data_IF_452732546942
#
_entry.id   IF_452732546942
#
_cell.length_a   1.000
_cell.length_b   1.000
_cell.length_c   1.000
_cell.angle_alpha   90.00
_cell.angle_beta   90.00
_cell.angle_gamma   90.00
#
_symmetry.space_group_name_H-M   'P 1'
#
loop_
_entity.id
_entity.type
_entity.pdbx_description
1 polymer ?
#
# COMPACT_ATOMS: atom_id res chain seq x y z
N UNK A 1 50.09 32.90 49.55
CA UNK A 1 50.23 31.45 48.85
C UNK A 1 48.57 31.67 48.84
N UNK A 2 48.58 31.58 47.33
CA UNK A 2 47.07 31.15 46.59
C UNK A 2 47.48 29.88 46.34
N UNK A 3 45.51 29.36 46.62
CA UNK A 3 45.12 28.29 46.13
C UNK A 3 43.46 27.94 46.14
N UNK A 4 43.00 28.11 45.77
CA UNK A 4 42.29 27.94 44.10
C UNK A 4 41.22 26.83 44.55
N UNK A 5 39.77 27.49 44.27
CA UNK A 5 38.54 26.65 44.71
C UNK A 5 38.39 26.26 42.91
N UNK A 6 38.10 24.65 43.16
CA UNK A 6 37.43 23.94 41.76
C UNK A 6 36.57 23.76 41.71
N UNK A 7 35.58 24.74 40.56
CA UNK A 7 33.93 24.52 39.98
C UNK A 7 34.25 23.61 39.02
N UNK A 8 33.51 22.62 39.47
CA UNK A 8 33.06 21.47 38.30
C UNK A 8 31.74 21.69 37.77
N UNK A 9 32.04 22.26 36.41
CA UNK A 9 30.73 22.37 35.88
C UNK A 9 30.51 21.08 34.87
N UNK A 10 29.14 20.15 35.19
CA UNK A 10 28.79 19.47 34.59
C UNK A 10 28.03 20.09 33.26
N UNK A 11 28.87 19.59 31.95
CA UNK A 11 27.89 19.58 31.10
C UNK A 11 27.37 18.04 30.87
N UNK A 12 25.89 18.86 30.71
CA UNK A 12 24.62 17.46 29.93
C UNK A 12 24.91 17.75 29.27
N UNK A 13 25.18 16.89 28.18
CA UNK A 13 25.09 16.75 26.55
C UNK A 13 23.68 16.29 25.97
N UNK A 14 23.04 17.54 26.34
CA UNK A 14 21.40 17.05 25.21
C UNK A 14 21.49 16.19 23.63
N UNK A 15 21.72 14.97 24.19
CA UNK A 15 21.38 13.96 22.99
C UNK A 15 19.77 14.75 22.35
N UNK A 16 20.25 15.07 21.44
CA UNK A 16 18.92 15.31 20.85
C UNK A 16 18.84 14.15 19.70
N UNK A 17 18.01 13.30 19.89
CA UNK A 17 17.19 12.46 18.82
C UNK A 17 16.82 12.66 18.09
N UNK A 18 17.26 12.43 16.63
CA UNK A 18 16.83 13.42 15.46
C UNK A 18 15.86 12.07 15.21
N UNK A 19 14.63 12.17 15.13
CA UNK A 19 13.78 11.27 14.72
C UNK A 19 14.03 11.12 12.80
N UNK A 20 15.20 10.98 12.02
CA UNK A 20 15.56 11.21 10.28
C UNK A 20 15.12 9.74 9.98
N UNK A 21 14.78 8.83 11.08
CA UNK A 21 14.61 7.75 10.31
C UNK A 21 13.58 7.10 9.79
N UNK A 22 12.10 8.01 10.54
CA UNK A 22 10.87 8.27 9.61
C UNK A 22 10.43 8.76 8.58
N UNK A 23 11.02 10.63 8.77
CA UNK A 23 10.63 10.86 7.55
C UNK A 23 11.70 10.49 6.32
N UNK A 24 12.87 9.70 6.46
CA UNK A 24 13.48 9.79 4.75
C UNK A 24 12.73 8.14 4.52
N UNK A 25 12.64 7.20 5.24
CA UNK A 25 11.52 6.20 5.02
C UNK A 25 10.12 6.58 4.00
N UNK A 26 9.71 7.79 4.71
CA UNK A 26 8.01 8.01 3.89
C UNK A 26 8.64 9.34 2.63
N UNK A 27 9.90 9.36 2.34
CA UNK A 27 10.47 10.27 1.28
C UNK A 27 10.69 9.82 0.24
N UNK A 28 10.44 8.22 0.17
CA UNK A 28 10.25 7.74 -1.51
C UNK A 28 8.85 7.02 -1.72
N UNK A 29 8.04 6.75 -1.23
CA UNK A 29 6.92 6.17 -1.61
C UNK A 29 5.66 7.01 -0.87
N UNK A 30 4.97 7.24 -2.12
CA UNK A 30 3.32 7.56 -1.92
C UNK A 30 2.43 6.96 -1.56
N UNK A 31 1.26 7.03 -0.75
CA UNK A 31 -0.05 6.68 -0.38
C UNK A 31 -1.02 6.86 -1.50
N UNK A 32 -1.89 6.65 -2.21
CA UNK A 32 -2.85 6.71 -2.60
C UNK A 32 -4.22 7.11 -2.47
N UNK A 33 -4.98 8.17 -2.65
CA UNK A 33 -6.05 8.75 -2.58
C UNK A 33 -7.03 8.81 -3.53
N UNK A 34 -7.65 7.13 -3.62
CA UNK A 34 -8.68 7.11 -5.41
C UNK A 34 -9.60 7.85 -4.73
N UNK A 35 -10.17 8.58 -3.72
CA UNK A 35 -11.17 9.05 -3.80
C UNK A 35 -12.11 8.56 -4.25
N UNK A 36 -12.43 7.45 -3.72
CA UNK A 36 -13.58 6.69 -4.30
C UNK A 36 -14.04 6.23 -5.50
N UNK A 37 -12.89 6.95 -6.54
CA UNK A 37 -13.19 6.57 -7.82
C UNK A 37 -12.99 5.14 -8.58
N UNK A 38 -13.48 4.85 -9.42
CA UNK A 38 -13.78 3.25 -10.27
C UNK A 38 -11.86 3.36 -10.79
N UNK A 39 -11.57 2.28 -10.06
CA UNK A 39 -9.93 1.70 -10.15
C UNK A 39 -9.76 1.16 -11.36
N UNK A 40 -8.79 1.01 -12.48
CA UNK A 40 -8.10 0.20 -13.25
C UNK A 40 -7.28 -0.27 -12.32
N UNK A 41 -6.69 -2.04 -11.91
CA UNK A 41 -5.58 -2.45 -11.56
C UNK A 41 -4.87 -2.96 -12.46
N UNK A 42 -3.40 -2.48 -12.98
CA UNK A 42 -2.84 -3.26 -13.76
C UNK A 42 -1.22 -3.89 -13.75
N UNK A 43 -0.80 -4.63 -14.26
CA UNK A 43 0.72 -5.21 -13.85
C UNK A 43 1.87 -5.59 -15.47
N UNK A 44 2.52 -6.25 -14.76
CA UNK A 44 3.28 -6.96 -16.42
C UNK A 44 2.09 -7.79 -17.05
N UNK A 45 1.07 -8.51 -16.73
CA UNK A 45 0.62 -9.67 -16.94
C UNK A 45 -0.92 -8.96 -17.95
N UNK A 46 -1.04 -7.76 -17.53
CA UNK A 46 -1.89 -7.05 -17.92
C UNK A 46 -3.20 -6.69 -16.88
N UNK A 47 -4.42 -6.39 -17.79
CA UNK A 47 -5.16 -5.81 -16.31
C UNK A 47 -5.86 -7.24 -15.64
N UNK A 48 -6.07 -6.83 -14.14
CA UNK A 48 -6.75 -7.48 -13.01
C UNK A 48 -8.11 -7.06 -13.09
N UNK A 49 -8.61 -8.21 -13.20
CA UNK A 49 -10.41 -7.90 -13.40
C UNK A 49 -11.19 -9.04 -12.46
N UNK A 50 -12.03 -8.49 -11.75
CA UNK A 50 -12.63 -9.60 -11.36
C UNK A 50 -13.69 -10.51 -12.05
N UNK A 51 -13.50 -11.78 -11.72
CA UNK A 51 -14.31 -12.73 -12.73
C UNK A 51 -14.42 -12.92 -14.13
N UNK A 52 -13.58 -12.58 -14.92
CA UNK A 52 -13.12 -12.41 -16.44
C UNK A 52 -14.40 -11.46 -16.92
N UNK A 53 -14.80 -10.56 -16.13
CA UNK A 53 -15.51 -9.24 -16.83
C UNK A 53 -14.66 -8.16 -17.46
N UNK A 54 -14.91 -8.24 -18.76
CA UNK A 54 -14.51 -7.18 -19.48
C UNK A 54 -14.80 -5.45 -18.97
N UNK A 55 -14.17 -5.38 -18.02
CA UNK A 55 -14.31 -3.71 -17.19
C UNK A 55 -13.15 -3.23 -16.81
N UNK A 56 -12.23 -2.34 -17.55
CA UNK A 56 -11.41 -1.48 -17.00
C UNK A 56 -12.22 -0.59 -16.25
N UNK A 57 -11.82 -0.12 -15.12
CA UNK A 57 -12.54 0.40 -13.81
C UNK A 57 -13.53 -0.43 -12.78
N UNK A 58 -12.79 -1.48 -12.64
CA UNK A 58 -13.55 -2.79 -11.88
C UNK A 58 -13.69 -2.58 -10.43
N UNK A 59 -13.08 -1.67 -9.97
CA UNK A 59 -12.30 -1.33 -8.93
C UNK A 59 -12.46 -0.58 -7.60
N UNK A 60 -12.83 -0.78 -6.37
CA UNK A 60 -13.09 0.41 -5.23
C UNK A 60 -11.91 0.33 -4.76
N UNK A 61 -10.66 0.81 -4.30
CA UNK A 61 -9.93 0.88 -3.37
C UNK A 61 -9.81 2.38 -2.58
N UNK A 62 -10.47 1.56 -1.48
CA UNK A 62 -10.30 2.37 -0.53
C UNK A 62 -9.62 2.11 1.13
N UNK A 63 -8.98 3.29 1.73
CA UNK A 63 -8.66 3.10 2.94
C UNK A 63 -9.39 2.64 4.16
N UNK A 64 -8.72 1.65 4.52
CA UNK A 64 -9.49 1.44 5.73
C UNK A 64 -9.51 1.84 7.05
N UNK A 65 -8.74 3.24 6.89
CA UNK A 65 -9.25 4.14 8.12
C UNK A 65 -8.52 4.00 9.68
N UNK A 66 -7.12 2.98 9.26
CA UNK A 66 -6.56 2.41 10.50
C UNK A 66 -4.96 2.75 10.08
N UNK A 67 -4.29 3.15 11.02
CA UNK A 67 -2.55 3.38 11.31
C UNK A 67 -1.74 1.74 12.05
N UNK A 68 -1.18 1.22 10.78
CA UNK A 68 -0.90 1.80 9.47
C UNK A 68 -1.49 2.24 8.51
N UNK A 69 -1.63 2.93 7.30
CA UNK A 69 -2.70 3.31 6.14
C UNK A 69 -2.80 1.68 5.23
N UNK A 70 -3.90 0.86 5.60
CA UNK A 70 -4.24 0.24 4.14
C UNK A 70 -5.31 0.44 3.93
N UNK A 71 -5.49 -0.54 2.42
CA UNK A 71 -6.72 -0.68 1.71
C UNK A 71 -7.72 -2.02 1.73
N UNK A 72 -8.75 -1.66 1.53
CA UNK A 72 -9.67 -2.58 1.10
C UNK A 72 -9.66 -2.33 -0.49
N UNK A 73 -9.60 -3.61 -1.18
CA UNK A 73 -9.61 -3.50 -2.65
C UNK A 73 -11.49 -4.24 -2.97
N UNK A 74 -12.09 -3.14 -3.02
CA UNK A 74 -13.73 -4.01 -3.74
C UNK A 74 -13.86 -4.16 -5.32
N UNK A 75 -14.34 -5.33 -5.67
CA UNK A 75 -15.13 -5.34 -7.00
C UNK A 75 -16.16 -4.11 -7.06
N UNK A 76 -16.20 -3.43 -7.96
CA UNK A 76 -17.80 -2.41 -7.82
C UNK A 76 -19.01 -3.15 -8.19
N UNK A 77 -19.44 -4.14 -8.42
CA UNK A 77 -20.11 -4.95 -9.26
C UNK A 77 -20.54 -5.50 -7.79
N UNK A 78 -19.87 -6.63 -7.38
CA UNK A 78 -20.50 -7.53 -6.44
C UNK A 78 -20.28 -6.90 -4.63
N UNK A 79 -19.40 -5.92 -4.61
CA UNK A 79 -18.92 -5.24 -3.54
C UNK A 79 -18.50 -6.14 -2.27
N UNK A 80 -18.05 -7.41 -3.26
CA UNK A 80 -16.99 -8.36 -2.46
C UNK A 80 -15.74 -7.80 -2.85
N UNK A 81 -14.88 -8.25 -1.44
CA UNK A 81 -13.55 -7.75 -1.80
C UNK A 81 -12.70 -9.28 -1.66
N UNK A 82 -11.49 -8.35 -2.50
CA UNK A 82 -10.08 -9.11 -2.50
C UNK A 82 -10.03 -9.81 -1.10
N UNK A 83 -9.55 -10.98 -0.74
CA UNK A 83 -9.17 -11.46 0.23
C UNK A 83 -8.17 -12.61 0.59
N UNK A 84 -6.86 -12.43 0.94
CA UNK A 84 -6.30 -13.40 0.99
C UNK A 84 -6.44 -14.65 2.11
N UNK A 85 -6.03 -16.08 0.89
CA UNK A 85 -6.31 -17.59 1.88
C UNK A 85 -5.15 -17.80 2.66
N UNK A 86 -5.47 -18.38 3.65
CA UNK A 86 -4.21 -18.81 4.67
C UNK A 86 -3.16 -19.21 3.56
N UNK A 87 -3.75 -20.07 2.55
CA UNK A 87 -2.68 -20.70 1.42
C UNK A 87 -2.05 -19.85 0.28
N UNK A 88 -2.28 -18.78 0.83
CA UNK A 88 -2.14 -17.49 -0.03
C UNK A 88 -2.28 -16.90 -1.28
N UNK A 89 -3.27 -17.82 -2.10
CA UNK A 89 -4.08 -17.53 -2.96
C UNK A 89 -5.16 -16.08 -2.70
N UNK A 90 -5.46 -15.18 -3.35
CA UNK A 90 -6.55 -14.40 -3.02
C UNK A 90 -7.81 -15.42 -4.04
N UNK A 91 -8.92 -14.79 -3.44
CA UNK A 91 -10.28 -14.66 -4.05
C UNK A 91 -11.17 -13.70 -3.16
N UNK A 92 -12.71 -13.11 -4.23
CA UNK A 92 -13.15 -12.33 -3.71
C UNK A 92 -14.36 -13.32 -2.63
N UNK A 93 -14.55 -12.23 -1.49
CA UNK A 93 -15.65 -12.55 -0.47
C UNK A 93 -15.92 -11.44 -0.02
N UNK A 94 -17.59 -11.90 0.84
CA UNK A 94 -17.98 -10.32 1.38
C UNK A 94 -17.12 -10.00 2.03
N UNK A 95 -17.21 -8.61 2.53
CA UNK A 95 -16.58 -7.55 3.58
C UNK A 95 -16.74 -8.45 5.31
N UNK A 96 -15.83 -8.60 5.31
CA UNK A 96 -15.71 -9.08 7.29
C UNK A 96 -15.54 -7.66 8.20
N UNK A 97 -15.39 -6.72 7.43
CA UNK A 97 -15.52 -5.61 8.92
C UNK A 97 -14.12 -4.37 8.03
N UNK A 98 -14.10 -3.52 7.96
CA UNK A 98 -13.24 -2.54 7.58
C UNK A 98 -11.35 -2.63 8.11
N UNK A 99 -11.41 -3.70 9.00
CA UNK A 99 -10.22 -4.46 9.44
C UNK A 99 -9.68 -5.51 9.36
N UNK A 100 -10.20 -6.21 8.27
CA UNK A 100 -10.12 -7.73 8.70
C UNK A 100 -8.37 -8.10 7.89
N UNK A 101 -8.04 -8.58 8.65
CA UNK A 101 -6.48 -8.82 8.48
C UNK A 101 -6.42 -9.47 6.85
N UNK A 102 -7.39 -10.34 6.63
CA UNK A 102 -7.05 -11.30 5.50
C UNK A 102 -7.37 -9.92 4.10
N UNK A 103 -8.33 -9.19 4.53
CA UNK A 103 -8.89 -8.00 3.15
C UNK A 103 -8.20 -6.55 3.42
N UNK A 104 -7.09 -6.89 4.14
CA UNK A 104 -6.35 -5.67 4.20
C UNK A 104 -4.88 -5.64 3.67
N UNK A 105 -4.39 -4.47 2.84
CA UNK A 105 -3.55 -4.03 2.12
C UNK A 105 -2.63 -2.98 2.37
N UNK A 106 -1.48 -3.16 2.64
CA UNK A 106 -0.57 -2.06 2.65
C UNK A 106 -0.27 -1.58 0.89
N UNK A 107 -0.37 -0.48 0.27
CA UNK A 107 0.14 -0.14 -0.80
C UNK A 107 1.23 1.20 -1.07
N UNK A 108 2.09 0.88 -1.57
CA UNK A 108 2.95 2.04 -1.17
C UNK A 108 3.52 1.99 -2.71
N UNK A 109 3.52 3.20 -3.16
CA UNK A 109 3.90 3.41 -4.64
C UNK A 109 5.03 4.53 -4.77
N UNK A 110 5.99 4.20 -6.04
CA UNK A 110 7.00 6.00 -6.11
C UNK A 110 6.10 6.50 -6.74
N UNK A 111 5.05 6.76 -7.46
CA UNK A 111 4.00 7.90 -7.64
C UNK A 111 2.86 7.93 -7.46
N UNK A 112 1.99 9.11 -7.15
CA UNK A 112 0.57 9.14 -6.75
C UNK A 112 0.42 10.26 -7.06
N UNK A 113 -1.13 10.39 -7.74
CA UNK A 113 -1.73 11.75 -8.08
C UNK A 113 -2.08 12.20 -6.88
N UNK A 114 -2.46 13.26 -6.23
CA UNK A 114 -3.12 13.53 -4.91
C UNK A 114 -4.96 13.85 -5.57
N UNK A 115 -5.17 14.27 -6.80
CA UNK A 115 -6.50 14.09 -7.66
C UNK A 115 -6.80 13.26 -8.50
N UNK A 116 -7.09 12.23 -7.59
CA UNK A 116 -8.13 11.28 -8.68
C UNK A 116 -9.04 11.23 -8.90
N UNK A 117 -9.93 12.65 -8.47
CA UNK A 117 -11.15 12.89 -9.39
C UNK A 117 -11.16 13.83 -10.49
N UNK A 118 -10.31 13.59 -10.98
CA UNK A 118 -10.10 14.99 -12.46
C UNK A 118 -9.20 14.06 -13.74
N UNK A 119 -10.59 13.83 -14.53
CA UNK A 119 -10.06 13.30 -15.48
C UNK A 119 -9.92 12.09 -15.47
N UNK A 120 -10.57 11.30 -16.94
CA UNK A 120 -11.10 9.90 -17.20
C UNK A 120 -9.62 9.50 -17.79
N UNK A 121 -9.31 8.02 -17.83
CA UNK A 121 -8.02 7.34 -18.28
C UNK A 121 -6.21 7.98 -17.87
N UNK A 122 -6.34 7.93 -17.10
CA UNK A 122 -5.32 8.57 -16.05
C UNK A 122 -4.37 7.63 -14.53
N UNK A 123 -3.23 7.48 -15.14
CA UNK A 123 -2.53 7.29 -13.89
C UNK A 123 -2.75 7.38 -12.78
N UNK A 124 -3.50 7.32 -11.72
CA UNK A 124 -3.45 7.89 -10.24
C UNK A 124 -2.20 7.35 -9.33
N UNK A 125 -2.01 6.50 -9.59
CA UNK A 125 -0.48 5.81 -8.67
C UNK A 125 0.56 4.93 -9.78
N UNK A 126 1.51 4.63 -9.60
CA UNK A 126 2.20 3.98 -10.48
C UNK A 126 3.84 3.34 -9.90
N UNK A 127 3.72 2.56 -10.29
CA UNK A 127 5.01 1.70 -9.86
C UNK A 127 4.64 0.84 -8.05
N UNK A 128 3.58 0.47 -7.81
CA UNK A 128 3.11 0.00 -6.42
C UNK A 128 3.46 -1.37 -6.33
N UNK A 129 3.23 -1.89 -4.47
CA UNK A 129 3.85 -2.72 -4.35
C UNK A 129 2.60 -3.03 -3.70
N UNK A 130 2.09 -3.88 -3.71
CA UNK A 130 0.81 -4.22 -2.86
C UNK A 130 0.82 -5.26 -1.79
N UNK A 131 1.14 -5.39 -0.14
CA UNK A 131 1.22 -6.16 0.77
C UNK A 131 0.66 -6.79 1.81
N UNK A 132 0.30 -8.32 1.71
CA UNK A 132 -1.07 -8.24 2.61
C UNK A 132 -0.83 -7.46 4.06
N UNK A 133 -1.67 -7.74 5.18
CA UNK A 133 -1.62 -7.27 6.30
C UNK A 133 -0.55 -7.89 7.37
N UNK A 134 0.70 -6.98 8.08
CA UNK A 134 0.97 -8.19 9.03
C UNK A 134 2.41 -8.97 8.27
N UNK A 135 2.41 -8.90 7.05
CA UNK A 135 3.52 -9.31 6.52
C UNK A 135 4.50 -8.97 5.38
N UNK A 136 4.96 -7.61 5.77
CA UNK A 136 6.06 -6.42 4.96
C UNK A 136 6.61 -7.35 3.81
N UNK A 137 7.02 -8.67 4.26
CA UNK A 137 8.05 -9.30 2.92
C UNK A 137 7.45 -10.22 1.84
N UNK A 138 6.22 -10.16 1.72
CA UNK A 138 5.44 -10.65 1.34
C UNK A 138 5.01 -9.61 0.12
N UNK A 139 4.49 -9.75 -1.11
CA UNK A 139 3.85 -8.99 -2.13
C UNK A 139 2.70 -9.94 -2.61
N UNK A 140 1.56 -9.05 -3.13
CA UNK A 140 0.86 -9.40 -4.07
C UNK A 140 1.83 -9.96 -5.52
N UNK A 141 1.63 -10.59 -5.82
CA UNK A 141 2.18 -11.41 -7.51
C UNK A 141 1.34 -12.05 -8.56
N UNK A 142 1.24 -11.33 -9.35
CA UNK A 142 0.35 -12.05 -10.92
C UNK A 142 1.12 -13.05 -11.23
N UNK A 143 -0.13 -13.71 -11.16
CA UNK A 143 0.72 -15.17 -12.05
C UNK A 143 -0.08 -15.70 -13.22
N UNK A 144 -0.37 -14.78 -14.39
CA UNK A 144 -0.78 -14.69 -15.07
C UNK A 144 -2.39 -13.77 -14.76
N UNK A 145 -3.31 -13.25 -15.81
CA UNK A 145 -4.34 -12.68 -16.38
C UNK A 145 -5.66 -12.81 -14.63
N UNK A 146 -5.98 -12.01 -14.04
CA UNK A 146 -6.85 -12.28 -12.85
C UNK A 146 -6.48 -12.89 -12.11
N UNK A 147 -5.19 -13.55 -12.08
CA UNK A 147 -5.08 -14.29 -10.51
C UNK A 147 -3.67 -13.90 -9.53
N UNK A 148 -3.90 -13.63 -8.38
CA UNK A 148 -2.96 -13.23 -7.73
C UNK A 148 -2.72 -14.18 -6.83
N UNK A 149 -1.23 -13.78 -5.88
CA UNK A 149 -1.01 -14.71 -4.96
C UNK A 149 -0.16 -14.00 -4.10
N UNK A 150 0.38 -14.21 -2.88
CA UNK A 150 1.19 -13.70 -1.73
C UNK A 150 2.61 -14.42 -2.14
N UNK A 151 3.41 -13.89 -2.53
CA UNK A 151 4.24 -14.69 -2.51
C UNK A 151 5.70 -13.62 -2.28
N UNK A 152 6.76 -13.94 -1.66
CA UNK A 152 7.94 -13.37 -1.49
C UNK A 152 8.47 -12.18 -2.34
N UNK A 153 8.31 -11.00 -1.81
CA UNK A 153 9.09 -10.00 -2.29
C UNK A 153 10.21 -9.94 -3.50
N UNK A 154 10.27 -9.57 -4.05
CA UNK A 154 11.91 -9.75 -5.29
C UNK A 154 11.43 -8.55 -6.20
N UNK A 155 10.70 -7.34 -6.12
CA UNK A 155 10.81 -6.66 -7.18
C UNK A 155 10.64 -7.13 -8.46
N UNK A 156 10.01 -8.41 -8.61
CA UNK A 156 9.41 -8.53 -9.94
C UNK A 156 8.43 -8.00 -10.63
N UNK A 157 8.24 -7.75 -11.94
CA UNK A 157 7.43 -6.72 -12.83
C UNK A 157 5.77 -7.53 -12.54
N UNK A 158 5.69 -8.52 -12.14
CA UNK A 158 4.38 -9.05 -11.49
C UNK A 158 4.17 -8.92 -10.23
N UNK A 159 4.52 -8.18 -9.68
CA UNK A 159 4.64 -7.55 -7.91
C UNK A 159 4.46 -6.00 -8.27
N UNK A 160 4.69 -5.80 -9.30
CA UNK A 160 4.22 -3.78 -9.68
C UNK A 160 3.26 -3.50 -10.26
N UNK A 161 2.28 -3.19 -9.87
CA UNK A 161 1.20 -2.25 -9.64
C UNK A 161 0.25 -1.00 -10.58
N UNK A 162 0.04 -0.78 -11.47
CA UNK A 162 -0.74 0.49 -11.55
C UNK A 162 -1.86 0.84 -11.66
N UNK A 163 -1.99 1.75 -10.90
CA UNK A 163 -3.50 2.30 -10.20
C UNK A 163 -4.18 3.54 -11.41
N UNK A 164 -5.21 3.57 -12.33
CA UNK A 164 -5.89 4.73 -12.96
C UNK A 164 -7.13 4.99 -12.73
N UNK A 165 -7.62 6.03 -13.01
CA UNK A 165 -9.50 6.00 -12.75
C UNK A 165 -9.77 6.72 -14.35
#
# INVERSE_FOLDING_TARGET
>A
MFSLFFIAASLVAAASATPLRVAEARAATCQPNFQGGAIAISTADGFYEPNGGSGLWAWHVEQNGQWPTEYIIKDIKTLNVLTLAAGGSTFLFTQNGSADPSQSFAINCETCDPNAGSGEDRDVATKCTIKPHGKPDFCLTSVGVNYLVSAPCNGAASQVFNFAV
#
